data_IF_055088814565
#
_entry.id   IF_055088814565
#
_cell.length_a   1.000
_cell.length_b   1.000
_cell.length_c   1.000
_cell.angle_alpha   90.00
_cell.angle_beta   90.00
_cell.angle_gamma   90.00
#
_symmetry.space_group_name_H-M   'P 1'
#
loop_
_entity.id
_entity.type
_entity.pdbx_description
1 polymer ?
#
# COMPACT_ATOMS: atom_id res chain seq x y z
N UNK A 1 -29.22 -28.08 44.30
CA UNK A 1 -28.84 -28.94 42.87
C UNK A 1 -28.46 -27.69 41.91
N UNK A 2 -27.16 -27.21 42.17
CA UNK A 2 -26.40 -26.27 41.51
C UNK A 2 -25.48 -27.31 40.48
N UNK A 3 -25.48 -27.85 40.15
CA UNK A 3 -24.21 -28.81 38.92
C UNK A 3 -24.56 -28.34 37.85
N UNK A 4 -24.82 -27.63 37.05
CA UNK A 4 -23.98 -27.50 35.39
C UNK A 4 -23.45 -26.20 35.01
N UNK A 5 -22.22 -25.80 35.52
CA UNK A 5 -21.05 -24.56 35.07
C UNK A 5 -19.99 -25.07 34.55
N UNK A 6 -20.29 -25.80 33.34
CA UNK A 6 -18.89 -26.66 32.09
C UNK A 6 -18.79 -25.63 31.51
N UNK A 7 -19.12 -23.85 31.33
CA UNK A 7 -17.74 -23.25 30.60
C UNK A 7 -16.82 -23.17 30.52
N UNK A 8 -16.27 -23.52 29.33
CA UNK A 8 -14.88 -23.44 28.96
C UNK A 8 -14.56 -22.91 29.54
N UNK A 9 -13.67 -21.94 30.57
CA UNK A 9 -13.08 -20.41 30.26
C UNK A 9 -11.67 -20.24 29.11
N UNK A 10 -11.99 -19.24 28.76
CA UNK A 10 -10.36 -19.67 27.80
C UNK A 10 -9.20 -18.86 28.63
N UNK A 11 -8.56 -19.49 28.52
CA UNK A 11 -6.92 -18.62 29.17
C UNK A 11 -7.05 -16.93 29.21
N UNK A 12 -7.33 -16.29 28.28
CA UNK A 12 -7.75 -14.83 28.76
C UNK A 12 -8.52 -14.56 29.59
N UNK A 13 -9.31 -15.15 29.58
CA UNK A 13 -11.06 -15.11 30.88
C UNK A 13 -10.61 -15.07 32.21
N UNK A 14 -9.69 -16.21 32.09
CA UNK A 14 -9.26 -16.77 33.68
C UNK A 14 -7.88 -15.85 33.83
N UNK A 15 -7.20 -15.02 33.30
CA UNK A 15 -6.13 -13.99 33.47
C UNK A 15 -6.76 -13.11 33.76
N UNK A 16 -7.90 -12.73 32.99
CA UNK A 16 -8.46 -10.84 33.58
C UNK A 16 -9.05 -11.22 34.94
N UNK A 17 -9.82 -12.55 35.04
CA UNK A 17 -10.28 -12.66 36.57
C UNK A 17 -9.87 -12.19 37.11
N UNK A 18 -8.08 -13.27 37.81
CA UNK A 18 -7.11 -13.26 38.35
C UNK A 18 -6.77 -12.02 38.64
N UNK A 19 -6.85 -11.14 37.78
CA UNK A 19 -6.15 -9.25 37.75
C UNK A 19 -7.56 -8.66 38.26
N UNK A 20 -8.85 -8.99 38.04
CA UNK A 20 -9.90 -7.80 38.73
C UNK A 20 -10.00 -8.51 40.29
N UNK A 21 -9.65 -10.01 40.63
CA UNK A 21 -9.59 -10.39 42.10
C UNK A 21 -8.62 -9.72 42.94
N UNK A 22 -7.52 -9.91 42.44
CA UNK A 22 -6.02 -9.25 42.89
C UNK A 22 -6.43 -7.56 42.99
N UNK A 23 -6.87 -6.50 42.50
CA UNK A 23 -7.28 -5.61 42.21
C UNK A 23 -8.34 -5.24 43.55
N UNK A 24 -9.30 -6.06 43.28
CA UNK A 24 -10.54 -6.15 44.47
C UNK A 24 -9.71 -5.99 46.10
N UNK A 25 -9.21 -7.42 46.03
CA UNK A 25 -8.43 -7.65 47.20
C UNK A 25 -6.93 -6.68 47.52
N UNK A 26 -6.84 -6.22 46.61
CA UNK A 26 -5.54 -4.65 47.26
C UNK A 26 -6.38 -3.65 47.49
N UNK A 27 -7.74 -3.65 46.94
CA UNK A 27 -7.99 -2.45 47.66
C UNK A 27 -8.97 -2.34 48.59
N UNK A 28 -9.46 -3.33 49.13
CA UNK A 28 -9.88 -3.66 50.73
C UNK A 28 -8.90 -3.88 51.58
N UNK A 29 -7.31 -4.41 51.54
CA UNK A 29 -6.88 -4.90 51.94
C UNK A 29 -5.92 -3.30 52.58
N UNK A 30 -6.34 -2.05 52.59
CA UNK A 30 -5.92 -0.76 52.90
C UNK A 30 -7.09 -0.48 54.18
N UNK A 31 -8.16 -0.90 54.15
CA UNK A 31 -9.46 -0.15 54.80
C UNK A 31 -9.74 -1.09 56.01
N UNK A 32 -8.77 -2.12 56.36
CA UNK A 32 -8.80 -3.53 57.64
C UNK A 32 -8.44 -2.37 58.76
N UNK A 33 -8.64 -1.38 58.90
CA UNK A 33 -8.95 -0.44 60.48
C UNK A 33 -10.18 0.08 60.89
N UNK A 34 -11.28 -0.10 59.99
CA UNK A 34 -12.44 0.35 60.83
C UNK A 34 -13.68 -0.56 60.54
N UNK A 35 -13.73 -1.25 61.85
CA UNK A 35 -15.68 -1.96 62.21
C UNK A 35 -15.48 -2.74 60.66
N UNK A 36 -15.57 -4.28 60.71
CA UNK A 36 -15.79 -5.50 59.62
C UNK A 36 -17.35 -4.80 59.37
N UNK A 37 -17.80 -5.13 58.34
CA UNK A 37 -19.13 -5.40 58.10
C UNK A 37 -19.83 -6.69 58.10
N UNK A 38 -20.83 -7.02 58.24
CA UNK A 38 -21.65 -8.15 58.74
C UNK A 38 -21.20 -9.01 56.95
N UNK A 39 -21.11 -10.31 57.67
CA UNK A 39 -20.81 -11.03 56.18
C UNK A 39 -21.95 -10.71 55.72
N UNK A 40 -23.06 -10.42 55.57
CA UNK A 40 -23.83 -10.52 54.87
C UNK A 40 -24.04 -8.99 54.02
N UNK A 41 -23.81 -8.28 54.37
CA UNK A 41 -23.03 -6.87 53.41
C UNK A 41 -21.91 -7.41 52.60
N UNK A 42 -21.36 -7.67 52.80
CA UNK A 42 -19.59 -8.36 52.16
C UNK A 42 -19.91 -8.87 51.13
N UNK A 43 -21.62 -9.82 51.37
CA UNK A 43 -22.16 -11.31 50.09
C UNK A 43 -22.78 -10.06 49.19
N UNK A 44 -23.84 -9.14 49.83
CA UNK A 44 -24.19 -8.08 48.56
C UNK A 44 -23.66 -7.42 47.89
N UNK A 45 -22.42 -7.07 48.44
CA UNK A 45 -21.44 -6.09 47.95
C UNK A 45 -20.73 -7.03 46.50
N UNK A 46 -20.40 -7.96 46.81
CA UNK A 46 -20.04 -9.33 46.18
C UNK A 46 -20.85 -9.38 44.77
N UNK A 47 -21.89 -9.48 45.46
CA UNK A 47 -22.85 -10.28 44.24
C UNK A 47 -23.20 -8.81 43.37
N UNK A 48 -23.13 -7.37 44.05
CA UNK A 48 -23.19 -6.45 43.14
C UNK A 48 -22.22 -6.35 42.22
N UNK A 49 -21.17 -6.28 42.82
CA UNK A 49 -19.83 -6.23 41.87
C UNK A 49 -19.82 -7.63 40.78
N UNK A 50 -20.14 -8.69 41.10
CA UNK A 50 -20.39 -9.84 39.85
C UNK A 50 -21.66 -9.15 38.74
N UNK A 51 -22.24 -8.79 39.08
CA UNK A 51 -23.35 -7.50 38.24
C UNK A 51 -23.25 -6.62 37.55
N UNK A 52 -21.95 -5.76 38.01
CA UNK A 52 -21.66 -5.20 37.28
C UNK A 52 -20.25 -5.43 36.23
N UNK A 53 -19.66 -6.76 36.71
CA UNK A 53 -18.30 -7.02 36.09
C UNK A 53 -18.94 -7.60 35.09
N UNK A 54 -20.28 -8.72 34.51
CA UNK A 54 -20.67 -9.44 33.58
C UNK A 54 -21.47 -8.46 32.76
N UNK A 55 -22.07 -7.22 32.94
CA UNK A 55 -22.35 -6.29 32.53
C UNK A 55 -21.55 -5.48 31.43
N UNK A 56 -20.41 -5.28 32.24
CA UNK A 56 -19.04 -4.41 31.48
C UNK A 56 -18.40 -5.58 30.39
N UNK A 57 -18.52 -6.61 30.83
CA UNK A 57 -17.44 -7.54 30.03
C UNK A 57 -18.75 -7.93 28.63
N UNK A 58 -20.21 -7.56 28.76
CA UNK A 58 -20.96 -7.86 27.81
C UNK A 58 -21.21 -6.64 26.94
N UNK A 59 -20.31 -5.66 27.19
CA UNK A 59 -20.67 -4.28 26.58
C UNK A 59 -19.17 -4.61 25.59
N UNK A 60 -17.83 -4.35 26.41
CA UNK A 60 -16.69 -4.75 25.65
C UNK A 60 -16.74 -5.63 24.73
N UNK A 61 -17.46 -7.11 24.88
CA UNK A 61 -17.69 -7.72 23.75
C UNK A 61 -18.78 -7.05 22.79
N UNK A 62 -19.73 -7.00 23.15
CA UNK A 62 -20.54 -5.82 22.07
C UNK A 62 -19.61 -4.84 21.30
N UNK A 63 -18.90 -4.20 21.89
CA UNK A 63 -17.93 -3.11 21.42
C UNK A 63 -16.75 -3.40 20.53
N UNK A 64 -16.66 -4.44 20.46
CA UNK A 64 -15.27 -5.30 19.81
C UNK A 64 -15.97 -6.05 18.59
N UNK A 65 -17.36 -6.70 18.83
CA UNK A 65 -17.88 -6.85 17.50
C UNK A 65 -18.61 -6.50 16.87
N UNK A 66 -18.82 -5.24 17.26
CA UNK A 66 -19.76 -3.93 16.64
C UNK A 66 -18.45 -3.40 15.47
N UNK A 67 -16.61 -3.21 16.10
CA UNK A 67 -15.73 -2.66 15.77
C UNK A 67 -15.30 -4.03 14.76
N UNK A 68 -15.31 -5.15 15.02
CA UNK A 68 -15.04 -5.77 14.02
C UNK A 68 -15.81 -5.75 12.66
N UNK A 69 -17.05 -6.06 13.14
CA UNK A 69 -17.99 -6.05 11.90
C UNK A 69 -17.70 -4.65 10.81
N UNK A 70 -17.18 -2.98 11.45
CA UNK A 70 -16.79 -2.42 10.72
C UNK A 70 -15.86 -2.54 9.58
N UNK A 71 -14.78 -2.81 10.61
CA UNK A 71 -13.60 -3.16 9.78
C UNK A 71 -13.78 -4.36 8.74
N UNK A 72 -14.29 -5.43 8.20
CA UNK A 72 -14.45 -6.44 7.41
C UNK A 72 -15.38 -5.71 6.81
N UNK A 73 -16.29 -5.17 6.97
CA UNK A 73 -17.23 -4.29 5.44
C UNK A 73 -16.36 -3.53 4.90
N UNK A 74 -15.87 -2.32 5.68
CA UNK A 74 -14.70 -1.53 5.26
C UNK A 74 -13.38 -1.84 4.42
N UNK A 75 -13.01 -2.99 4.96
CA UNK A 75 -12.14 -3.97 4.12
C UNK A 75 -12.47 -4.74 2.69
N UNK A 76 -13.84 -4.99 2.88
CA UNK A 76 -15.01 -5.79 1.68
C UNK A 76 -15.03 -4.56 0.74
N UNK A 77 -15.33 -3.48 1.36
CA UNK A 77 -15.58 -2.31 0.65
C UNK A 77 -14.07 -1.69 -0.59
N UNK A 78 -13.38 -1.55 0.48
CA UNK A 78 -11.80 -1.62 -0.45
C UNK A 78 -11.29 -2.61 -1.57
N UNK A 79 -11.86 -3.78 -0.83
CA UNK A 79 -11.55 -4.95 -2.54
C UNK A 79 -12.58 -4.75 -3.44
N UNK A 80 -13.70 -4.27 -3.45
CA UNK A 80 -14.23 -3.68 -4.48
C UNK A 80 -14.42 -2.98 -5.31
N UNK A 81 -14.14 -1.70 -4.69
CA UNK A 81 -13.45 -0.84 -5.46
C UNK A 81 -12.17 -1.16 -6.31
N UNK A 82 -10.86 -1.50 -5.11
CA UNK A 82 -9.48 -2.06 -6.59
C UNK A 82 -10.07 -2.91 -7.56
N UNK A 83 -10.94 -3.80 -7.51
CA UNK A 83 -10.97 -4.72 -8.43
C UNK A 83 -12.03 -3.61 -9.47
N UNK A 84 -12.87 -3.01 -9.22
CA UNK A 84 -13.74 -1.90 -10.78
C UNK A 84 -12.84 -0.75 -10.80
N UNK A 85 -11.52 -0.88 -10.17
CA UNK A 85 -10.74 -0.15 -10.49
C UNK A 85 -10.20 -0.25 -11.41
N UNK A 86 -9.28 -1.55 -11.17
CA UNK A 86 -8.88 -2.42 -12.18
C UNK A 86 -9.74 -2.61 -13.59
N UNK A 87 -10.83 -2.44 -13.14
CA UNK A 87 -11.12 -3.01 -14.71
C UNK A 87 -11.83 -1.69 -15.47
N UNK A 88 -11.62 -0.83 -14.97
CA UNK A 88 -11.98 0.23 -15.29
C UNK A 88 -10.24 0.83 -16.27
N UNK A 89 -9.20 0.58 -15.34
CA UNK A 89 -8.06 0.70 -16.06
C UNK A 89 -7.79 -0.42 -16.90
N UNK A 90 -7.98 -1.21 -17.16
CA UNK A 90 -8.18 -2.69 -18.04
C UNK A 90 -8.90 -1.82 -19.20
N UNK A 91 -9.95 -1.36 -19.11
CA UNK A 91 -10.74 -0.88 -19.86
C UNK A 91 -10.04 0.36 -20.67
N UNK A 92 -9.55 1.13 -19.66
CA UNK A 92 -8.40 2.41 -20.83
C UNK A 92 -6.92 1.87 -20.67
N UNK A 93 -6.55 0.73 -20.99
CA UNK A 93 -5.24 -0.02 -21.36
C UNK A 93 -5.90 0.19 -23.25
N UNK A 94 -5.46 1.05 -23.54
CA UNK A 94 -4.95 1.46 -24.90
C UNK A 94 -3.05 1.09 -24.90
N UNK A 95 -3.37 -0.48 -25.67
CA UNK A 95 -2.58 -0.72 -25.51
C UNK A 95 -1.11 0.07 -26.77
N UNK A 96 -0.09 0.36 -25.77
CA UNK A 96 0.81 1.24 -26.48
C UNK A 96 1.00 0.94 -28.13
N UNK A 97 0.84 1.73 -29.07
CA UNK A 97 1.25 1.57 -30.37
C UNK A 97 2.36 0.84 -30.38
N UNK A 98 2.17 -0.01 -30.59
CA UNK A 98 3.46 -1.20 -30.65
C UNK A 98 4.19 -1.06 -32.20
N UNK A 99 4.96 0.46 -31.63
CA UNK A 99 6.31 0.87 -32.73
C UNK A 99 6.80 -0.37 -33.37
N UNK A 100 6.63 -0.75 -34.84
CA UNK A 100 6.99 -1.58 -35.43
C UNK A 100 8.57 -1.97 -35.22
N UNK A 101 9.07 -2.47 -34.74
CA UNK A 101 10.56 -2.94 -34.45
C UNK A 101 11.52 -2.29 -35.81
N UNK A 102 11.02 -2.37 -37.00
CA UNK A 102 11.78 -1.75 -38.12
C UNK A 102 12.16 -0.08 -37.72
N UNK A 103 10.81 0.74 -37.27
CA UNK A 103 10.91 2.29 -36.59
C UNK A 103 11.84 2.37 -35.46
N UNK A 104 12.08 1.32 -34.92
CA UNK A 104 13.25 1.32 -33.65
C UNK A 104 14.21 1.26 -34.07
N UNK A 105 14.45 0.24 -35.01
CA UNK A 105 15.94 0.32 -35.49
C UNK A 105 16.23 1.50 -36.25
N UNK A 106 15.52 2.23 -37.17
CA UNK A 106 15.93 3.15 -38.00
C UNK A 106 16.02 4.37 -36.67
N UNK A 107 15.31 4.68 -35.43
CA UNK A 107 15.56 5.70 -34.81
C UNK A 107 16.56 5.32 -34.04
N UNK A 108 16.90 4.52 -33.64
CA UNK A 108 18.72 3.77 -33.34
C UNK A 108 19.50 4.20 -33.77
N UNK A 109 19.51 3.95 -34.90
CA UNK A 109 20.58 4.25 -36.08
C UNK A 109 20.50 5.71 -36.32
N UNK A 110 19.45 6.53 -36.74
CA UNK A 110 19.42 8.19 -36.21
C UNK A 110 20.41 8.60 -34.80
N UNK A 111 20.31 8.33 -34.22
CA UNK A 111 20.68 8.60 -32.54
C UNK A 111 22.33 8.02 -32.44
N UNK A 112 23.20 7.03 -33.89
CA UNK A 112 24.28 5.98 -33.86
C UNK A 112 24.58 5.46 -33.01
N UNK A 113 23.48 5.06 -31.94
CA UNK A 113 23.28 3.60 -31.14
C UNK A 113 23.78 2.45 -31.78
N UNK A 114 24.54 1.54 -31.17
CA UNK A 114 24.82 0.56 -31.98
C UNK A 114 23.32 -0.30 -32.26
N UNK A 115 23.15 -1.22 -32.91
CA UNK A 115 21.89 -1.85 -33.17
C UNK A 115 22.23 -3.46 -32.92
N UNK A 116 22.55 -3.65 -32.03
CA UNK A 116 23.09 -4.86 -31.33
C UNK A 116 21.62 -6.08 -31.54
N UNK A 117 21.66 -7.35 -31.67
CA UNK A 117 20.89 -8.53 -32.09
C UNK A 117 19.84 -8.36 -30.21
N UNK A 118 20.32 -7.89 -29.29
CA UNK A 118 19.42 -7.83 -27.97
C UNK A 118 18.65 -6.42 -28.23
N UNK A 119 18.14 -6.08 -29.37
CA UNK A 119 18.07 -4.58 -29.68
C UNK A 119 16.80 -3.74 -28.59
N UNK A 120 16.18 -4.77 -28.12
CA UNK A 120 15.30 -3.63 -27.28
C UNK A 120 15.35 -3.12 -25.79
N UNK A 121 16.20 -4.59 -25.11
CA UNK A 121 16.29 -4.65 -23.71
C UNK A 121 17.52 -3.92 -23.14
N UNK A 122 18.47 -3.12 -23.84
CA UNK A 122 19.54 -2.78 -23.46
C UNK A 122 20.27 -1.22 -23.31
N UNK A 123 18.83 -0.17 -24.20
CA UNK A 123 19.14 0.69 -24.36
C UNK A 123 18.72 1.71 -23.02
N UNK A 124 19.07 1.81 -21.90
CA UNK A 124 18.94 2.55 -20.79
C UNK A 124 18.36 4.07 -21.01
N UNK A 125 17.62 4.14 -20.37
CA UNK A 125 17.42 5.48 -20.67
C UNK A 125 19.09 6.87 -20.45
N UNK A 126 19.57 7.12 -19.41
CA UNK A 126 20.61 7.58 -19.51
C UNK A 126 21.83 7.54 -20.91
N UNK A 127 21.87 5.96 -21.74
CA UNK A 127 22.31 6.03 -22.94
C UNK A 127 21.54 6.59 -23.95
N UNK A 128 20.52 6.76 -24.02
CA UNK A 128 19.58 7.31 -24.78
C UNK A 128 19.39 9.22 -25.15
N UNK A 129 19.64 9.29 -23.86
CA UNK A 129 19.76 11.13 -23.28
C UNK A 129 21.09 10.99 -24.05
N UNK A 130 22.24 10.41 -23.70
CA UNK A 130 23.72 10.46 -24.28
C UNK A 130 24.01 10.83 -25.87
N UNK A 131 23.45 9.77 -26.25
CA UNK A 131 23.08 9.76 -28.06
C UNK A 131 22.39 11.37 -27.99
N UNK A 132 21.44 11.31 -28.09
CA UNK A 132 21.02 12.60 -28.00
C UNK A 132 21.94 13.81 -27.53
N UNK A 133 21.74 13.97 -26.88
CA UNK A 133 22.64 15.06 -27.05
C UNK A 133 24.46 15.19 -27.65
N UNK A 134 24.64 14.63 -27.83
CA UNK A 134 25.71 13.87 -28.79
C UNK A 134 25.17 13.94 -30.39
N UNK A 135 23.74 14.08 -30.48
CA UNK A 135 23.57 14.35 -31.98
C UNK A 135 23.01 15.84 -32.24
N UNK A 136 22.23 16.07 -31.18
CA UNK A 136 21.59 17.58 -31.05
C UNK A 136 23.19 18.67 -31.00
N UNK A 137 24.17 18.15 -30.27
CA UNK A 137 25.20 19.53 -30.12
C UNK A 137 26.32 19.05 -32.01
N UNK A 138 25.97 17.67 -32.31
CA UNK A 138 26.58 17.66 -34.19
C UNK A 138 26.18 18.28 -35.16
N UNK A 139 24.40 18.06 -34.76
CA UNK A 139 23.89 18.98 -36.10
C UNK A 139 23.03 20.09 -35.10
N UNK A 140 23.51 21.03 -34.45
CA UNK A 140 22.36 22.18 -33.92
C UNK A 140 22.43 23.19 -35.15
N UNK A 141 22.02 23.61 -35.56
CA UNK A 141 21.56 24.83 -36.55
C UNK A 141 22.76 25.87 -36.47
N UNK A 142 23.10 26.61 -35.13
CA UNK A 142 23.80 27.24 -34.70
C UNK A 142 25.16 27.24 -34.72
N UNK A 143 25.60 26.15 -34.42
CA UNK A 143 27.03 25.35 -35.22
C UNK A 143 28.03 25.52 -36.63
N UNK A 144 26.43 25.65 -37.19
CA UNK A 144 27.41 25.12 -38.41
C UNK A 144 27.23 26.61 -39.62
N UNK A 145 27.83 26.38 -40.55
CA UNK A 145 28.12 27.64 -41.57
C UNK A 145 26.74 27.32 -42.22
N UNK A 146 26.24 28.82 -42.99
CA UNK A 146 25.38 29.39 -43.46
C UNK A 146 24.93 28.48 -44.33
N UNK A 147 25.56 27.43 -45.16
CA UNK A 147 25.41 26.77 -46.42
C UNK A 147 24.55 25.37 -45.63
N UNK A 148 24.94 25.22 -44.84
CA UNK A 148 24.95 23.67 -44.38
C UNK A 148 23.69 23.55 -43.40
N UNK A 149 23.43 24.79 -42.57
CA UNK A 149 22.24 25.05 -41.77
C UNK A 149 20.91 24.47 -41.83
N UNK A 150 20.72 24.50 -43.34
CA UNK A 150 19.43 23.95 -43.94
C UNK A 150 18.91 21.74 -43.53
N UNK A 151 20.29 21.86 -43.60
CA UNK A 151 20.68 20.23 -43.80
C UNK A 151 20.65 20.02 -42.26
N UNK A 152 21.50 20.77 -41.66
CA UNK A 152 21.68 20.83 -40.74
C UNK A 152 20.50 20.36 -39.37
N UNK A 153 19.23 21.50 -39.62
CA UNK A 153 17.81 21.49 -39.25
C UNK A 153 17.61 20.47 -39.24
N UNK A 154 17.27 20.12 -40.35
CA UNK A 154 16.44 18.55 -40.96
C UNK A 154 17.22 17.55 -40.29
N UNK A 155 18.37 17.23 -39.98
CA UNK A 155 18.72 16.33 -39.55
C UNK A 155 18.96 16.18 -37.60
N UNK A 156 18.75 17.88 -37.74
CA UNK A 156 18.39 17.69 -35.51
C UNK A 156 16.91 17.25 -35.96
N UNK A 157 15.60 17.95 -36.60
CA UNK A 157 14.63 17.32 -36.34
C UNK A 157 14.44 15.75 -36.31
N UNK A 158 15.28 15.27 -37.45
CA UNK A 158 14.81 13.78 -37.06
C UNK A 158 15.64 12.63 -36.41
N UNK A 159 16.64 13.49 -35.63
CA UNK A 159 17.47 12.95 -34.12
C UNK A 159 16.02 13.13 -33.04
N UNK A 160 15.13 14.93 -32.88
CA UNK A 160 14.36 15.04 -32.12
C UNK A 160 13.12 13.76 -31.99
N UNK A 161 12.70 13.73 -33.73
CA UNK A 161 11.79 12.39 -33.71
C UNK A 161 12.29 11.39 -33.21
N UNK A 162 13.30 10.95 -33.54
CA UNK A 162 14.12 9.32 -33.05
C UNK A 162 13.90 9.13 -31.09
N UNK A 163 14.38 9.87 -30.56
CA UNK A 163 14.20 10.39 -29.50
C UNK A 163 12.53 10.30 -28.77
N UNK A 164 11.92 10.87 -28.91
CA UNK A 164 10.79 11.25 -28.31
C UNK A 164 10.36 9.00 -29.40
N UNK A 165 10.53 8.71 -30.18
CA UNK A 165 9.71 7.30 -30.28
C UNK A 165 10.65 6.51 -29.47
N UNK A 166 11.66 6.77 -29.03
CA UNK A 166 12.70 5.44 -27.85
C UNK A 166 12.55 6.08 -26.62
N UNK A 167 12.11 7.25 -26.15
CA UNK A 167 12.10 7.55 -24.69
C UNK A 167 10.71 6.32 -23.94
N UNK A 168 9.57 6.58 -24.37
CA UNK A 168 8.65 5.75 -23.92
C UNK A 168 8.99 4.08 -23.95
N UNK A 169 9.54 3.78 -24.47
CA UNK A 169 10.21 2.32 -24.62
C UNK A 169 10.94 2.14 -23.46
N UNK A 170 12.17 3.08 -22.73
CA UNK A 170 12.91 2.58 -21.97
C UNK A 170 11.92 3.00 -20.87
N UNK A 171 10.91 3.78 -20.73
CA UNK A 171 10.18 4.19 -19.33
C UNK A 171 9.36 3.29 -18.71
N UNK A 172 9.03 2.30 -19.50
CA UNK A 172 8.15 1.06 -19.39
C UNK A 172 9.08 0.00 -18.50
N UNK A 173 10.32 0.00 -18.17
CA UNK A 173 11.23 -0.71 -17.09
C UNK A 173 10.71 -0.88 -16.04
N UNK A 174 10.42 0.33 -15.42
CA UNK A 174 10.93 -0.11 -13.72
C UNK A 174 9.22 0.09 -13.16
#
# INVERSE_FOLDING_TARGET
MFSRWNKRWSKVDAERFQKGFDEFVKERSWEERKASPSAKQQQEEFDTFWREFQKREEEIHEKHSREFSRQYNEARSHFRHRRKQRAEQAQSFEMPPMVPRQEVESAMRLLEIPVTSSLMSEVSEEKLKKAYIACAKKWHPDTRPHEERAEAGNRFKMIGAAYDKLKPLCEQRL
#
